data_IF_538726142754
#
_entry.id   IF_538726142754
#
_cell.length_a   1.000
_cell.length_b   1.000
_cell.length_c   1.000
_cell.angle_alpha   90.00
_cell.angle_beta   90.00
_cell.angle_gamma   90.00
#
_symmetry.space_group_name_H-M   'P 1'
#
loop_
_entity.id
_entity.type
_entity.pdbx_description
1 polymer ?
#
# COMPACT_ATOMS: atom_id res chain seq x y z
N UNK A 1 -2.04 1.93 -3.80
CA UNK A 1 -3.13 1.19 -3.30
C UNK A 1 -4.31 0.25 -3.66
N UNK A 2 -4.56 0.87 -4.84
CA UNK A 2 -5.94 0.15 -5.01
C UNK A 2 -5.71 -1.01 -6.01
N UNK A 3 -4.63 -1.53 -6.25
CA UNK A 3 -4.22 -2.51 -7.14
C UNK A 3 -3.79 -3.45 -5.63
N UNK A 4 -4.21 -5.36 -5.67
CA UNK A 4 -3.61 -6.00 -5.15
C UNK A 4 -2.12 -5.94 -4.70
N UNK A 5 -1.40 -5.88 -5.45
CA UNK A 5 -0.08 -5.83 -5.42
C UNK A 5 0.59 -4.62 -4.46
N UNK A 6 -0.14 -3.26 -4.89
CA UNK A 6 0.06 -1.96 -3.86
C UNK A 6 -0.36 -2.43 -2.71
N UNK A 7 -1.77 -2.57 -2.37
CA UNK A 7 -1.83 -2.82 -0.83
C UNK A 7 -1.02 -4.00 -0.51
N UNK A 8 -0.60 -4.66 -0.31
CA UNK A 8 0.46 -5.63 -0.39
C UNK A 8 1.55 -5.00 0.33
N UNK A 9 2.19 -4.62 -0.79
CA UNK A 9 3.39 -3.64 -0.55
C UNK A 9 3.23 -2.66 0.13
N UNK A 10 2.33 -1.82 0.89
CA UNK A 10 2.05 -0.55 1.54
C UNK A 10 2.62 -1.21 2.97
N UNK A 11 1.76 -2.35 2.99
CA UNK A 11 1.10 -3.17 4.15
C UNK A 11 3.00 -3.86 5.23
N UNK A 12 3.86 -3.97 3.89
CA UNK A 12 5.17 -4.27 3.96
C UNK A 12 6.40 -3.32 4.36
N UNK A 13 5.86 -2.15 3.59
CA UNK A 13 7.70 -1.41 3.93
C UNK A 13 7.97 -1.44 5.00
N UNK A 14 8.96 -1.22 5.39
CA UNK A 14 9.45 -1.09 6.52
C UNK A 14 8.79 -0.17 7.86
N UNK A 15 9.10 0.82 7.23
CA UNK A 15 8.23 1.91 7.90
C UNK A 15 6.95 1.59 8.61
N UNK A 16 5.94 1.05 7.64
CA UNK A 16 4.61 0.31 8.26
C UNK A 16 4.73 -0.97 9.03
N UNK A 17 5.53 -1.44 8.59
CA UNK A 17 5.93 -2.92 9.38
C UNK A 17 6.24 -2.74 10.89
N UNK A 18 7.35 -2.19 11.22
CA UNK A 18 7.95 -1.73 12.08
C UNK A 18 7.48 -0.72 12.96
N UNK A 19 6.26 -0.03 12.32
CA UNK A 19 5.65 1.13 13.33
C UNK A 19 5.17 0.74 14.89
N UNK A 20 5.63 1.60 15.62
CA UNK A 20 4.90 1.70 17.02
C UNK A 20 3.38 1.77 17.55
N UNK A 21 2.77 1.62 15.92
CA UNK A 21 1.09 1.89 15.89
C UNK A 21 0.64 0.29 16.13
N UNK A 22 -0.23 -0.10 16.69
CA UNK A 22 -1.29 -0.65 16.49
C UNK A 22 -1.83 -0.92 15.50
N UNK A 23 -2.38 -2.14 15.29
CA UNK A 23 -3.18 -2.88 13.52
C UNK A 23 -4.27 -1.80 13.46
N UNK A 24 -4.50 -1.96 14.05
CA UNK A 24 -6.04 -0.90 14.44
C UNK A 24 -5.73 1.06 14.07
N UNK A 25 -4.61 1.12 14.55
CA UNK A 25 -4.22 2.76 13.90
C UNK A 25 -3.23 2.89 12.45
N UNK A 26 -2.64 1.72 12.34
CA UNK A 26 -1.90 1.58 11.04
C UNK A 26 -2.95 1.21 10.02
N UNK A 27 -4.08 0.15 10.07
CA UNK A 27 -5.16 0.35 8.75
C UNK A 27 -5.86 1.70 9.15
N UNK A 28 -6.15 2.46 10.21
CA UNK A 28 -6.40 3.86 9.89
C UNK A 28 -5.54 4.94 9.54
N UNK A 29 -4.39 5.11 9.46
CA UNK A 29 -3.35 5.33 8.78
C UNK A 29 -3.50 5.51 7.22
N UNK A 30 -3.15 4.06 7.07
CA UNK A 30 -3.55 3.86 5.56
C UNK A 30 -4.77 4.09 4.90
N UNK A 31 -5.59 3.58 5.35
CA UNK A 31 -7.58 4.16 5.02
C UNK A 31 -7.21 6.20 4.47
N UNK A 32 -6.68 6.44 5.97
CA UNK A 32 -6.69 8.41 5.53
C UNK A 32 -5.71 8.77 4.45
N UNK A 33 -4.64 7.90 4.23
CA UNK A 33 -4.12 8.26 3.08
C UNK A 33 -4.96 7.75 2.10
N UNK A 34 -5.00 6.38 1.84
CA UNK A 34 -5.72 5.99 0.67
C UNK A 34 -6.86 6.63 0.08
N UNK A 35 -7.47 7.62 1.04
CA UNK A 35 -8.76 8.42 0.64
C UNK A 35 -8.11 9.96 0.29
N UNK A 36 -7.11 10.64 1.19
CA UNK A 36 -6.08 11.65 0.61
C UNK A 36 -6.05 11.80 -0.30
N UNK A 37 -5.23 10.51 -1.59
CA UNK A 37 -4.44 10.64 -2.75
C UNK A 37 -5.23 9.92 -3.72
N UNK A 38 -6.29 9.26 -3.77
CA UNK A 38 -6.92 7.82 -4.53
C UNK A 38 -8.53 9.30 -4.85
N UNK A 39 -8.14 10.76 -5.07
CA UNK A 39 -9.40 11.54 -5.58
C UNK A 39 -9.20 11.43 -6.60
N UNK A 40 -8.57 11.42 -8.04
CA UNK A 40 -8.80 10.80 -8.87
C UNK A 40 -8.98 9.54 -9.54
N UNK A 41 -9.29 8.69 -8.61
CA UNK A 41 -9.21 7.16 -8.96
C UNK A 41 -11.00 7.64 -8.99
N UNK A 42 -11.85 6.69 -10.04
CA UNK A 42 -12.90 6.53 -10.19
C UNK A 42 -13.84 5.86 -9.08
N UNK A 43 -13.03 5.10 -8.41
CA UNK A 43 -13.38 4.53 -7.22
C UNK A 43 -12.46 4.52 -5.69
N UNK A 44 -12.78 4.19 -5.02
CA UNK A 44 -12.11 4.78 -3.82
C UNK A 44 -11.13 3.06 -3.64
N UNK A 45 -10.14 2.51 -3.21
CA UNK A 45 -9.60 1.24 -3.05
C UNK A 45 -10.33 0.94 -1.31
N UNK A 46 -10.76 -0.52 -1.29
CA UNK A 46 -10.95 -0.93 -0.40
C UNK A 46 -10.55 -0.94 0.88
N UNK A 47 -10.98 -0.49 2.13
CA UNK A 47 -10.37 -0.16 3.40
C UNK A 47 -9.78 -1.06 3.98
N UNK A 48 -8.44 -0.77 4.70
CA UNK A 48 -7.79 -1.86 5.46
C UNK A 48 -8.59 -2.32 6.21
N UNK A 49 -8.14 -3.81 6.75
CA UNK A 49 -8.52 -3.89 8.05
C UNK A 49 -7.53 -4.18 9.49
N UNK A 50 -7.76 -4.28 10.62
CA UNK A 50 -7.05 -4.40 11.54
C UNK A 50 -6.41 -5.89 11.76
N UNK A 51 -7.40 -6.64 11.31
CA UNK A 51 -6.75 -8.39 11.02
C UNK A 51 -5.66 -8.45 9.64
N UNK A 52 -6.34 -7.53 8.79
CA UNK A 52 -5.38 -8.06 7.48
C UNK A 52 -4.00 -7.34 7.69
N UNK A 53 -4.09 -5.91 8.57
CA UNK A 53 -2.69 -5.31 8.54
C UNK A 53 -2.22 -6.53 9.54
N UNK A 54 -2.71 -7.07 10.56
CA UNK A 54 -2.46 -7.98 11.79
C UNK A 54 -1.54 -8.94 10.60
N UNK A 55 -2.33 -9.60 9.99
CA UNK A 55 -1.66 -10.77 9.47
C UNK A 55 -0.22 -10.59 8.22
N UNK A 56 -0.60 -9.27 7.45
CA UNK A 56 0.32 -9.06 6.61
C UNK A 56 1.38 -8.56 6.74
N UNK A 57 1.55 -7.44 7.54
CA UNK A 57 2.87 -6.21 8.29
C UNK A 57 3.61 -7.15 8.57
N UNK A 58 3.43 -8.17 8.86
CA UNK A 58 4.85 -9.09 9.88
C UNK A 58 5.57 -10.34 8.38
N UNK A 59 4.74 -9.82 7.60
CA UNK A 59 5.92 -10.71 6.67
C UNK A 59 6.54 -9.65 5.51
N UNK A 60 8.48 -10.31 6.47
CA UNK A 60 9.44 -9.29 5.71
C UNK A 60 8.96 -9.01 4.34
N UNK A 61 9.74 -7.79 3.32
CA UNK A 61 9.78 -7.58 2.04
C UNK A 61 11.86 -7.93 2.09
N UNK A 62 11.69 -9.20 1.32
CA UNK A 62 13.40 -9.56 0.35
C UNK A 62 14.26 -8.10 -0.03
N UNK A 63 13.41 -7.43 -0.77
CA UNK A 63 14.16 -6.80 -1.50
C UNK A 63 13.03 -5.30 -1.27
N UNK A 64 12.93 -4.38 -1.02
CA UNK A 64 11.96 -3.38 -0.90
C UNK A 64 11.90 -2.68 -2.01
N UNK A 65 12.97 -2.00 -2.55
CA UNK A 65 12.92 -1.52 -3.41
C UNK A 65 12.49 -2.12 -5.09
N UNK A 66 13.47 -3.61 -5.28
CA UNK A 66 12.69 -4.46 -5.96
C UNK A 66 11.48 -4.57 -6.12
N UNK A 67 10.96 -5.17 -5.27
CA UNK A 67 9.19 -4.88 -4.67
C UNK A 67 8.79 -3.86 -5.63
N UNK A 68 8.95 -2.52 -4.91
CA UNK A 68 8.12 -1.22 -5.15
C UNK A 68 8.70 -1.06 -7.14
N UNK A 69 9.69 -1.71 -7.57
CA UNK A 69 9.82 -1.30 -9.11
C UNK A 69 9.11 -2.26 -9.82
N UNK A 70 8.42 -3.44 -9.01
CA UNK A 70 7.39 -4.72 -9.55
C UNK A 70 6.16 -3.84 -9.60
N UNK A 71 5.65 -3.11 -8.30
CA UNK A 71 4.51 -2.87 -8.44
C UNK A 71 4.25 -1.58 -9.27
N UNK A 72 5.20 -1.23 -9.37
CA UNK A 72 5.16 0.22 -10.47
C UNK A 72 5.12 -0.08 -11.77
N UNK A 73 5.91 -1.22 -12.55
CA UNK A 73 5.05 -1.62 -13.68
C UNK A 73 4.04 -2.21 -13.84
N UNK A 74 3.89 -3.01 -12.56
CA UNK A 74 2.10 -3.75 -12.95
C UNK A 74 1.21 -2.31 -12.97
N UNK A 75 1.30 -1.27 -12.36
CA UNK A 75 0.79 0.05 -12.13
C UNK A 75 0.84 0.22 -13.90
N UNK A 76 1.75 0.82 -14.38
CA UNK A 76 1.95 1.25 -15.58
C UNK A 76 1.17 0.88 -16.75
N UNK A 77 1.60 -0.88 -16.46
CA UNK A 77 1.06 -2.34 -17.38
C UNK A 77 -0.35 -1.49 -17.42
N UNK A 78 -1.44 -2.12 -16.15
CA UNK A 78 -2.50 -1.52 -16.16
C UNK A 78 -3.18 0.02 -16.37
N UNK A 79 -2.26 0.72 -17.22
CA UNK A 79 -3.13 2.27 -17.44
C UNK A 79 -3.06 3.17 -16.81
N UNK A 80 -2.92 3.33 -15.43
CA UNK A 80 -2.67 3.58 -14.04
C UNK A 80 -1.22 5.06 -14.46
N UNK A 81 -1.84 6.25 -14.89
CA UNK A 81 -1.00 6.85 -14.81
C UNK A 81 0.20 7.28 -13.85
N UNK A 82 1.31 7.15 -13.86
CA UNK A 82 2.19 7.54 -12.89
C UNK A 82 2.86 8.83 -12.81
N UNK A 83 2.94 9.20 -11.93
CA UNK A 83 3.24 10.75 -12.11
C UNK A 83 4.46 10.73 -12.11
N UNK A 84 5.30 12.10 -13.18
CA UNK A 84 6.61 11.95 -13.53
C UNK A 84 7.86 11.93 -12.82
N UNK A 85 7.63 11.53 -11.49
CA UNK A 85 8.79 11.81 -10.58
C UNK A 85 8.45 9.76 -9.84
N UNK A 86 8.74 9.11 -11.05
CA UNK A 86 8.85 7.41 -10.05
C UNK A 86 10.00 6.45 -10.70
#
# INVERSE_FOLDING_TARGET
MSTPDGRDYVLRVPGAANSALSDAQLAAVLNWLAMRYSAAEERPPASFTAEEVARVRRTPLANVKERRREVIRGLAASGVALPAEY
#
